data_IF_158613425731
#
_entry.id   IF_158613425731
#
_cell.length_a   1.000
_cell.length_b   1.000
_cell.length_c   1.000
_cell.angle_alpha   90.00
_cell.angle_beta   90.00
_cell.angle_gamma   90.00
#
_symmetry.space_group_name_H-M   'P 1'
#
loop_
_entity.id
_entity.type
_entity.pdbx_description
1 polymer ?
#
# COMPACT_ATOMS: atom_id res chain seq x y z
N UNK A 1 -12.23 25.67 -28.28
CA UNK A 1 -11.38 26.18 -27.03
C UNK A 1 -11.76 25.16 -26.06
N UNK A 2 -11.75 24.03 -25.83
CA UNK A 2 -11.95 23.13 -24.57
C UNK A 2 -11.44 23.57 -23.12
N UNK A 3 -12.27 22.93 -22.07
CA UNK A 3 -11.71 23.02 -20.80
C UNK A 3 -11.33 22.02 -20.20
N UNK A 4 -10.39 22.41 -19.35
CA UNK A 4 -9.95 21.00 -18.64
C UNK A 4 -10.70 20.69 -17.81
N UNK A 5 -11.23 19.57 -17.80
CA UNK A 5 -11.99 18.64 -17.15
C UNK A 5 -11.71 18.26 -15.51
N UNK A 6 -9.72 18.27 -15.42
CA UNK A 6 -9.33 18.36 -13.96
C UNK A 6 -9.35 19.95 -12.89
N UNK A 7 -8.93 20.86 -14.50
CA UNK A 7 -8.79 21.99 -13.25
C UNK A 7 -9.51 23.53 -14.27
N UNK A 8 -10.41 23.27 -14.80
CA UNK A 8 -11.02 24.45 -15.51
C UNK A 8 -10.34 25.18 -16.49
N UNK A 9 -9.09 25.35 -16.49
CA UNK A 9 -8.69 26.42 -17.27
C UNK A 9 -8.42 25.88 -19.21
N UNK A 10 -8.68 26.87 -19.94
CA UNK A 10 -8.77 26.95 -20.96
C UNK A 10 -7.32 26.55 -22.05
N UNK A 11 -8.10 25.41 -22.95
CA UNK A 11 -6.69 24.77 -23.53
C UNK A 11 -7.20 24.89 -25.21
N UNK A 12 -5.91 25.41 -25.75
CA UNK A 12 -6.19 25.11 -27.12
C UNK A 12 -6.06 24.10 -27.82
N UNK A 13 -7.34 23.98 -28.96
CA UNK A 13 -7.91 22.75 -29.46
C UNK A 13 -6.59 21.67 -29.66
N UNK A 14 -5.02 21.99 -29.72
CA UNK A 14 -4.29 20.90 -29.86
C UNK A 14 -2.96 20.73 -29.00
N UNK A 15 -3.64 20.97 -27.57
CA UNK A 15 -2.59 20.55 -26.62
C UNK A 15 -2.87 19.08 -26.42
N UNK A 16 -1.55 18.30 -26.14
CA UNK A 16 -1.56 17.37 -25.94
C UNK A 16 -1.28 17.03 -24.24
N UNK A 17 -0.90 18.36 -23.83
CA UNK A 17 -1.03 18.40 -22.05
C UNK A 17 -1.94 19.62 -21.83
N UNK A 18 -2.19 19.94 -20.61
CA UNK A 18 -2.85 21.19 -20.03
C UNK A 18 -1.78 21.75 -19.28
N UNK A 19 -1.40 22.98 -19.49
CA UNK A 19 -0.08 23.81 -18.83
C UNK A 19 -0.57 24.20 -17.98
N UNK A 20 -1.83 24.16 -16.66
CA UNK A 20 -2.44 24.85 -15.99
C UNK A 20 -1.91 23.44 -14.65
N UNK A 21 -2.58 22.30 -15.18
CA UNK A 21 -2.32 20.95 -13.72
C UNK A 21 -1.28 19.83 -14.49
N UNK A 22 -1.37 20.21 -15.44
CA UNK A 22 -0.11 18.71 -16.53
C UNK A 22 -0.67 17.26 -16.82
N UNK A 23 -2.09 17.22 -16.62
CA UNK A 23 -2.97 16.29 -17.25
C UNK A 23 -2.70 16.26 -18.37
N UNK A 24 -2.53 14.90 -19.22
CA UNK A 24 -2.66 14.95 -20.72
C UNK A 24 -4.22 15.13 -21.38
N UNK A 25 -4.12 15.80 -22.12
CA UNK A 25 -5.40 15.60 -22.81
C UNK A 25 -5.85 14.97 -24.26
N UNK A 26 -6.66 13.97 -24.08
CA UNK A 26 -6.48 13.42 -25.01
C UNK A 26 -7.38 14.27 -26.59
N UNK A 27 -6.34 14.09 -27.21
CA UNK A 27 -6.40 14.86 -28.70
C UNK A 27 -7.33 14.01 -29.52
N UNK A 28 -8.01 14.14 -29.77
CA UNK A 28 -9.20 13.76 -30.71
C UNK A 28 -8.69 13.97 -32.56
N UNK A 29 -7.97 13.25 -32.59
CA UNK A 29 -7.89 13.08 -34.12
C UNK A 29 -9.04 12.53 -34.77
N UNK A 30 -9.21 12.91 -36.26
CA UNK A 30 -10.82 13.14 -36.97
C UNK A 30 -10.95 11.25 -37.28
N UNK A 31 -12.34 10.84 -37.04
CA UNK A 31 -12.78 9.48 -37.62
C UNK A 31 -12.41 9.02 -39.07
N UNK A 32 -11.59 8.07 -39.41
CA UNK A 32 -12.26 7.04 -40.28
C UNK A 32 -12.02 5.77 -40.17
N UNK A 33 -13.08 5.15 -40.97
CA UNK A 33 -12.66 3.44 -41.19
C UNK A 33 -13.40 2.90 -40.06
N UNK A 34 -14.97 2.62 -39.78
CA UNK A 34 -15.43 1.23 -39.30
C UNK A 34 -14.31 0.06 -39.70
N UNK A 35 -14.42 -0.92 -39.02
CA UNK A 35 -14.07 -2.51 -38.80
C UNK A 35 -14.21 -3.48 -37.72
N UNK A 36 -15.06 -4.23 -37.02
CA UNK A 36 -15.43 -5.22 -36.35
C UNK A 36 -14.92 -5.30 -34.71
N UNK A 37 -16.63 -5.04 -34.15
CA UNK A 37 -17.34 -5.78 -33.06
C UNK A 37 -17.04 -6.94 -32.80
N UNK A 38 -16.07 -7.33 -31.55
CA UNK A 38 -16.89 -8.29 -30.40
C UNK A 38 -17.61 -8.40 -29.77
N UNK A 39 -18.69 -8.26 -29.55
CA UNK A 39 -19.66 -8.56 -27.73
C UNK A 39 -18.84 -9.37 -26.90
N UNK A 40 -18.20 -9.40 -25.82
CA UNK A 40 -18.00 -10.28 -25.06
C UNK A 40 -18.22 -9.28 -23.44
N UNK A 41 -19.54 -9.41 -23.09
CA UNK A 41 -19.92 -9.22 -21.47
C UNK A 41 -18.41 -9.29 -20.27
N UNK A 42 -18.72 -8.39 -19.76
CA UNK A 42 -18.06 -8.13 -18.47
C UNK A 42 -18.27 -7.55 -17.91
N UNK A 43 -18.82 -7.24 -16.44
CA UNK A 43 -19.84 -6.94 -15.17
C UNK A 43 -18.50 -5.91 -15.08
N UNK A 44 -18.79 -4.73 -14.85
CA UNK A 44 -18.02 -3.79 -14.31
C UNK A 44 -17.66 -3.74 -12.80
N UNK A 45 -16.37 -3.55 -12.38
CA UNK A 45 -15.61 -3.71 -11.39
C UNK A 45 -16.26 -2.72 -10.44
N UNK A 46 -16.59 -2.78 -8.87
CA UNK A 46 -16.96 -2.26 -8.27
C UNK A 46 -16.00 -0.97 -8.20
N UNK A 47 -16.78 0.20 -8.78
CA UNK A 47 -16.15 1.65 -7.98
C UNK A 47 -16.11 1.62 -6.76
N UNK A 48 -15.16 1.74 -6.22
CA UNK A 48 -15.39 2.31 -4.54
C UNK A 48 -15.22 3.54 -4.70
N UNK A 49 -16.34 4.29 -4.48
CA UNK A 49 -16.35 5.90 -4.66
C UNK A 49 -15.17 6.18 -3.79
N UNK A 50 -14.83 7.06 -3.39
CA UNK A 50 -14.10 8.16 -2.22
C UNK A 50 -15.18 8.46 -1.92
N UNK A 51 -15.36 8.39 -0.08
CA UNK A 51 -16.35 9.61 0.23
C UNK A 51 -16.03 10.99 0.18
N UNK A 52 -17.16 11.62 -0.36
CA UNK A 52 -17.24 12.83 -0.48
C UNK A 52 -16.98 13.13 0.63
N UNK A 53 -15.44 13.86 0.96
CA UNK A 53 -15.65 15.11 1.86
C UNK A 53 -16.63 16.29 1.82
N UNK A 54 -17.57 16.37 2.84
CA UNK A 54 -18.17 17.41 2.90
C UNK A 54 -17.57 18.71 2.60
N UNK A 55 -18.24 19.91 2.07
CA UNK A 55 -17.87 21.13 2.11
C UNK A 55 -17.12 21.61 3.77
N UNK A 56 -16.19 21.88 4.01
CA UNK A 56 -16.24 23.00 5.09
C UNK A 56 -17.45 24.16 5.56
N UNK A 57 -17.97 23.95 6.49
CA UNK A 57 -19.58 25.14 6.91
C UNK A 57 -18.92 25.80 7.01
N UNK A 58 -19.84 27.20 6.22
CA UNK A 58 -19.75 28.28 5.85
C UNK A 58 -19.53 28.83 7.52
N UNK A 59 -18.61 30.32 8.11
CA UNK A 59 -18.39 30.48 9.22
C UNK A 59 -19.79 30.80 9.83
N UNK A 60 -19.37 30.75 11.42
CA UNK A 60 -21.15 31.16 11.97
C UNK A 60 -21.03 32.91 11.89
N UNK A 61 -22.31 33.21 11.39
CA UNK A 61 -22.66 34.68 11.78
C UNK A 61 -22.83 35.14 13.17
N UNK A 62 -22.22 35.55 13.61
CA UNK A 62 -21.99 36.17 15.03
C UNK A 62 -23.36 37.03 15.17
N UNK A 63 -24.35 36.34 15.73
CA UNK A 63 -25.75 36.87 16.57
C UNK A 63 -25.12 37.19 17.49
N UNK A 64 -25.04 38.56 18.32
CA UNK A 64 -24.47 39.13 20.17
C UNK A 64 -25.73 38.65 20.85
N UNK A 65 -25.28 38.16 21.93
CA UNK A 65 -26.31 37.51 23.48
C UNK A 65 -25.65 37.85 24.26
N UNK A 66 -26.12 38.30 25.20
CA UNK A 66 -25.80 39.13 26.66
C UNK A 66 -25.22 37.84 27.54
N UNK A 67 -24.01 38.44 28.60
CA UNK A 67 -22.85 36.84 28.90
C UNK A 67 -23.65 36.91 29.88
N UNK A 68 -23.51 35.34 29.51
CA UNK A 68 -23.54 34.34 30.79
C UNK A 68 -22.16 33.51 31.71
N UNK A 69 -21.84 33.11 32.61
CA UNK A 69 -21.10 32.99 33.62
C UNK A 69 -20.24 31.69 33.13
N UNK A 70 -18.22 32.83 33.15
CA UNK A 70 -17.57 32.12 33.32
C UNK A 70 -17.16 30.28 32.90
N UNK A 71 -17.12 30.04 31.79
CA UNK A 71 -16.20 28.44 32.18
C UNK A 71 -14.95 28.63 31.56
N UNK A 72 -14.01 28.03 32.57
CA UNK A 72 -12.50 27.90 32.37
C UNK A 72 -12.00 27.55 31.09
N UNK A 73 -10.59 28.09 30.36
CA UNK A 73 -10.16 27.69 29.36
C UNK A 73 -9.41 26.69 29.15
N UNK A 74 -10.12 25.83 27.96
CA UNK A 74 -9.79 24.48 27.59
C UNK A 74 -8.58 24.86 26.60
N UNK A 75 -7.16 24.50 26.77
CA UNK A 75 -6.16 24.69 25.86
C UNK A 75 -6.41 23.90 24.43
N UNK A 76 -6.67 24.72 23.09
CA UNK A 76 -6.91 23.78 21.99
C UNK A 76 -5.22 23.95 21.49
N UNK A 77 -5.16 22.95 21.22
CA UNK A 77 -3.85 22.04 20.69
C UNK A 77 -4.47 22.04 19.27
N UNK A 78 -3.84 22.63 18.30
CA UNK A 78 -3.86 22.63 17.16
C UNK A 78 -4.02 21.00 15.75
N UNK A 79 -4.45 20.72 15.16
CA UNK A 79 -4.70 19.82 14.49
C UNK A 79 -3.86 19.40 14.01
N UNK A 80 -2.34 18.41 13.97
CA UNK A 80 -1.37 18.35 12.97
C UNK A 80 -1.97 17.56 11.76
N UNK A 81 -1.42 18.05 10.66
CA UNK A 81 -1.70 17.66 9.49
C UNK A 81 -0.96 16.64 9.59
N UNK A 82 -1.17 15.57 9.10
CA UNK A 82 -0.71 14.20 8.75
C UNK A 82 -0.50 14.02 7.65
N UNK A 83 0.55 14.91 6.81
CA UNK A 83 0.67 14.50 5.34
C UNK A 83 1.31 12.96 5.16
N UNK A 84 0.89 12.22 4.34
CA UNK A 84 1.08 10.68 3.73
C UNK A 84 2.58 10.62 3.66
N UNK A 85 3.46 10.16 4.49
CA UNK A 85 4.54 10.28 4.05
C UNK A 85 4.72 9.55 3.06
N UNK A 86 5.18 9.82 1.81
CA UNK A 86 6.09 9.20 0.28
C UNK A 86 6.04 7.52 0.63
N UNK A 87 5.45 7.10 0.57
CA UNK A 87 5.66 5.45 0.41
C UNK A 87 4.41 4.67 1.53
N UNK A 88 3.58 5.36 2.18
CA UNK A 88 2.89 4.87 3.62
C UNK A 88 1.68 4.23 2.64
N UNK A 89 1.34 4.23 1.29
CA UNK A 89 0.42 3.16 0.73
C UNK A 89 0.31 1.80 1.33
N UNK A 90 -0.54 1.32 1.49
CA UNK A 90 -0.81 0.51 1.83
C UNK A 90 -0.62 -1.36 0.66
N UNK A 91 0.34 -1.98 0.94
CA UNK A 91 0.74 -2.63 -0.02
C UNK A 91 -0.29 -3.73 -0.46
N UNK A 92 -0.74 -3.83 -1.77
CA UNK A 92 -2.07 -4.48 -2.83
C UNK A 92 -1.38 -5.87 -2.61
N UNK A 93 -2.80 -6.53 -2.64
CA UNK A 93 -2.78 -8.08 -2.48
C UNK A 93 -1.89 -8.95 -2.93
N UNK A 94 -1.85 -8.79 -4.43
CA UNK A 94 -1.03 -9.23 -5.61
C UNK A 94 0.49 -8.93 -4.94
N UNK A 95 0.77 -7.92 -4.31
CA UNK A 95 2.43 -7.96 -3.84
C UNK A 95 2.88 -8.93 -2.94
N UNK A 96 1.47 -9.21 -2.07
CA UNK A 96 1.69 -10.45 -0.53
C UNK A 96 2.08 -11.08 -1.35
N UNK A 97 1.31 -11.90 -2.30
CA UNK A 97 0.90 -13.22 -3.20
C UNK A 97 2.20 -13.29 -3.83
N UNK A 98 2.65 -12.20 -4.33
CA UNK A 98 4.25 -12.31 -5.10
C UNK A 98 5.29 -12.22 -3.81
N UNK A 99 5.36 -12.12 -3.11
CA UNK A 99 6.15 -12.20 -1.82
C UNK A 99 6.54 -13.63 -0.90
N UNK A 100 4.82 -14.07 -0.72
CA UNK A 100 5.14 -15.46 -0.13
C UNK A 100 5.26 -16.46 -1.52
N UNK A 101 5.23 -16.43 -2.36
CA UNK A 101 5.81 -17.19 -3.66
C UNK A 101 7.27 -17.10 -4.04
N UNK A 102 7.92 -15.83 -3.96
CA UNK A 102 9.49 -15.74 -3.93
C UNK A 102 10.21 -16.46 -2.30
N UNK A 103 8.99 -16.71 -1.13
CA UNK A 103 9.91 -16.83 0.15
C UNK A 103 10.16 -18.65 0.14
N UNK A 104 8.92 -18.84 -0.88
CA UNK A 104 8.99 -20.32 -1.14
C UNK A 104 10.41 -21.20 -1.78
N UNK A 105 11.25 -20.32 -2.47
CA UNK A 105 12.55 -20.24 -2.68
C UNK A 105 13.46 -20.06 -1.19
N UNK A 106 14.02 -20.35 -0.41
CA UNK A 106 14.53 -20.62 0.68
C UNK A 106 15.28 -19.18 0.42
N UNK A 107 16.52 -19.68 -0.58
CA UNK A 107 17.78 -19.09 -0.73
C UNK A 107 17.37 -17.35 -1.62
N UNK A 108 16.53 -17.77 -2.35
CA UNK A 108 16.18 -16.53 -3.05
C UNK A 108 15.51 -15.37 -1.94
N UNK A 109 14.14 -15.80 -1.73
CA UNK A 109 13.80 -14.98 -0.67
C UNK A 109 14.69 -14.35 0.67
N UNK A 110 15.43 -15.23 1.55
CA UNK A 110 16.35 -14.81 2.53
C UNK A 110 16.84 -13.18 1.66
N UNK A 111 17.60 -13.25 0.35
CA UNK A 111 18.57 -12.32 -0.04
C UNK A 111 17.24 -10.92 -0.60
N UNK A 112 16.26 -11.18 -1.33
CA UNK A 112 15.34 -10.13 -1.26
C UNK A 112 15.03 -9.32 -0.51
N UNK A 113 14.98 -10.30 0.67
CA UNK A 113 14.51 -10.03 1.79
C UNK A 113 15.69 -8.78 2.47
N UNK A 114 17.21 -9.02 2.44
CA UNK A 114 17.85 -7.99 2.60
C UNK A 114 17.76 -6.70 1.36
N UNK A 115 18.01 -7.16 -0.06
CA UNK A 115 17.01 -6.07 -0.96
C UNK A 115 16.33 -4.90 -0.34
N UNK A 116 15.22 -5.72 0.28
CA UNK A 116 13.81 -4.72 0.57
C UNK A 116 14.27 -4.09 1.85
N UNK A 117 15.00 -4.86 2.82
CA UNK A 117 14.56 -4.23 4.09
C UNK A 117 16.06 -3.23 4.34
N UNK A 118 17.12 -3.13 3.65
CA UNK A 118 18.00 -2.37 3.18
C UNK A 118 18.14 -1.14 2.02
N UNK A 119 17.20 -1.02 1.45
CA UNK A 119 17.55 -0.81 -0.32
C UNK A 119 16.65 0.76 0.24
N UNK A 120 17.38 2.07 -0.32
CA UNK A 120 16.87 3.33 -0.23
C UNK A 120 15.65 3.56 -0.20
N UNK A 121 15.26 3.24 -1.91
CA UNK A 121 14.31 3.49 -2.60
C UNK A 121 12.71 2.65 -2.30
N UNK A 122 12.80 1.72 -1.63
CA UNK A 122 11.92 0.75 -1.00
C UNK A 122 10.73 1.48 -0.47
N UNK A 123 9.50 0.93 -0.52
CA UNK A 123 8.12 1.17 0.08
C UNK A 123 8.31 0.54 1.69
N UNK A 124 7.84 2.19 2.92
CA UNK A 124 8.11 1.82 4.03
C UNK A 124 7.49 0.53 4.72
N UNK A 125 6.39 0.57 3.92
CA UNK A 125 5.89 -1.07 4.09
C UNK A 125 6.12 -2.29 3.87
N UNK A 126 7.45 -2.28 3.06
CA UNK A 126 7.57 -3.28 2.12
C UNK A 126 8.85 -3.51 3.31
N UNK A 127 9.68 -2.59 3.30
CA UNK A 127 11.16 -2.75 3.99
C UNK A 127 10.53 -3.18 5.37
N UNK A 128 9.54 -2.70 6.59
CA UNK A 128 9.11 -3.08 7.62
C UNK A 128 8.59 -4.58 8.00
N UNK A 129 7.94 -4.99 6.59
CA UNK A 129 7.52 -6.34 6.39
C UNK A 129 9.12 -7.45 6.24
N UNK A 130 10.33 -6.55 5.35
CA UNK A 130 11.18 -7.51 5.06
C UNK A 130 12.38 -7.73 6.58
N UNK A 131 12.05 -6.69 7.18
CA UNK A 131 12.74 -7.03 8.63
C UNK A 131 12.25 -7.37 9.53
N UNK A 132 10.86 -7.75 9.57
CA UNK A 132 9.84 -8.57 10.31
C UNK A 132 10.13 -9.97 10.28
N UNK A 133 10.50 -10.34 8.58
CA UNK A 133 10.68 -11.59 8.02
C UNK A 133 12.09 -11.64 8.29
N UNK A 134 13.17 -10.85 8.82
CA UNK A 134 14.42 -11.16 8.33
C UNK A 134 14.45 -11.77 10.11
N UNK A 135 13.61 -11.18 11.43
CA UNK A 135 13.80 -11.37 12.35
C UNK A 135 13.20 -12.64 12.90
N UNK A 136 11.89 -13.30 12.16
CA UNK A 136 11.49 -14.37 12.42
C UNK A 136 11.95 -15.63 12.02
N UNK A 137 12.83 -15.33 10.50
CA UNK A 137 14.14 -16.48 10.19
C UNK A 137 14.91 -16.42 10.79
N UNK A 138 15.56 -15.85 11.65
CA UNK A 138 16.52 -15.89 12.88
C UNK A 138 15.87 -16.83 14.08
N UNK A 139 14.85 -16.55 14.51
CA UNK A 139 14.22 -17.10 15.46
C UNK A 139 13.68 -18.72 14.91
N UNK A 140 13.45 -18.31 14.02
CA UNK A 140 13.09 -19.90 13.43
C UNK A 140 14.33 -21.08 13.03
N UNK A 141 15.21 -20.10 12.73
CA UNK A 141 16.53 -21.02 12.57
C UNK A 141 17.18 -21.49 14.11
N UNK A 142 17.27 -20.79 14.79
CA UNK A 142 17.65 -20.87 16.42
C UNK A 142 16.71 -21.61 17.14
N UNK A 143 15.35 -21.64 17.12
CA UNK A 143 14.32 -22.85 17.11
C UNK A 143 14.68 -23.83 16.75
N UNK A 144 14.59 -24.07 15.54
CA UNK A 144 15.26 -25.27 14.54
C UNK A 144 16.13 -25.99 14.91
N UNK A 145 17.33 -25.20 15.57
CA UNK A 145 18.61 -25.90 16.20
C UNK A 145 18.44 -26.63 17.48
N UNK A 146 17.90 -25.69 18.47
CA UNK A 146 17.15 -26.30 19.93
C UNK A 146 15.70 -27.37 19.23
N UNK A 147 14.74 -27.63 18.68
CA UNK A 147 14.18 -28.55 18.42
C UNK A 147 14.78 -29.79 18.17
N UNK A 148 15.49 -29.51 16.89
CA UNK A 148 16.23 -30.62 15.87
C UNK A 148 17.37 -31.15 16.68
N UNK A 149 17.49 -30.51 17.57
CA UNK A 149 18.60 -31.37 18.43
C UNK A 149 18.09 -32.43 19.53
N UNK A 150 16.93 -31.99 19.74
CA UNK A 150 15.80 -32.75 21.34
C UNK A 150 15.17 -34.27 20.12
N UNK A 151 15.03 -33.78 18.93
CA UNK A 151 14.78 -34.43 17.96
C UNK A 151 15.46 -35.78 17.69
N UNK A 152 17.02 -35.19 17.35
CA UNK A 152 17.72 -35.78 17.09
C UNK A 152 18.73 -36.91 17.54
N UNK A 153 18.11 -36.41 19.35
CA UNK A 153 18.58 -37.37 20.27
C UNK A 153 17.78 -38.00 20.42
N UNK A 154 16.34 -38.41 20.21
CA UNK A 154 15.38 -38.97 20.62
C UNK A 154 15.53 -39.92 19.15
N UNK A 155 15.28 -39.76 18.38
CA UNK A 155 16.21 -40.55 17.32
C UNK A 155 17.15 -41.50 17.13
N UNK A 156 18.05 -41.05 17.19
CA UNK A 156 19.22 -41.69 17.78
C UNK A 156 19.58 -43.04 18.95
N UNK A 157 18.59 -42.74 19.80
CA UNK A 157 18.24 -44.24 20.62
C UNK A 157 17.31 -44.58 19.84
N UNK A 158 16.61 -44.14 19.26
CA UNK A 158 15.34 -45.23 18.78
C UNK A 158 16.38 -46.43 17.65
N UNK A 159 17.35 -45.27 17.11
CA UNK A 159 17.85 -46.36 16.13
C UNK A 159 19.38 -47.09 16.64
N UNK A 160 19.46 -46.59 17.66
CA UNK A 160 20.66 -47.10 18.51
C UNK A 160 20.20 -48.48 19.40
N UNK A 161 19.17 -48.46 19.79
CA UNK A 161 18.23 -49.76 19.86
C UNK A 161 17.54 -50.81 19.34
N UNK A 162 17.63 -50.35 17.91
CA UNK A 162 16.84 -51.42 17.00
C UNK A 162 18.29 -51.93 16.35
N UNK A 163 19.38 -51.26 16.73
CA UNK A 163 20.40 -51.74 16.21
C UNK A 163 21.48 -52.85 17.07
N UNK A 164 21.04 -53.09 18.40
CA UNK A 164 21.67 -53.82 18.95
C UNK A 164 21.04 -55.44 19.39
N UNK A 165 20.36 -55.67 18.32
CA UNK A 165 19.00 -56.56 18.48
C UNK A 165 19.43 -57.84 17.57
N UNK A 166 20.67 -57.64 16.69
CA UNK A 166 21.34 -58.41 15.74
C UNK A 166 22.67 -58.89 15.38
#
# INVERSE_FOLDING_TARGET
>A
MMFCENCGKNLPNEAKFCNGCGTKIATAQPMNAEAERPAVNTAAPPINKPPVQAAPPPPPQQTYAPPGPYMSPQTYMPPVSYSPQQGSEPLRVIQYIGMFLLMSIPLVGIILLFVWGFGSGVNPNKKNFARAMLILSLIGLVLSFIFGAVIIGIIGELIGGMGGYY
#
